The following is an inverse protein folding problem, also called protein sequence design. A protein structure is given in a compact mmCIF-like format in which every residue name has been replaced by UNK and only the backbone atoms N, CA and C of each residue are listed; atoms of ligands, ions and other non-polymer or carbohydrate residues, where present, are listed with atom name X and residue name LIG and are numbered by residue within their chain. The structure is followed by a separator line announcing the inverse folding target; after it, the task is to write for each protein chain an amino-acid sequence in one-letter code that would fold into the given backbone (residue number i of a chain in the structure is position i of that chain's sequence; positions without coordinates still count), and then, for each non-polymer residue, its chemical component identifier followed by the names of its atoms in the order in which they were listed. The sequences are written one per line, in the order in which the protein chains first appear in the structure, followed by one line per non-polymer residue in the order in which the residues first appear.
data_IF_425485980885
#
_entry.id   IF_425485980885
#
_cell.length_a   1.000
_cell.length_b   1.000
_cell.length_c   1.000
_cell.angle_alpha   90.00
_cell.angle_beta   90.00
_cell.angle_gamma   90.00
#
_symmetry.space_group_name_H-M   'P 1'
#
loop_
_entity.id
_entity.type
_entity.pdbx_description
1 polymer ?
#
# COMPACT_ATOMS: atom_id res chain seq x y z
N UNK A 1 17.99 35.76 -12.55
CA UNK A 1 17.89 34.60 -11.89
C UNK A 1 19.42 34.25 -12.37
N UNK A 2 20.27 33.51 -11.63
CA UNK A 2 21.47 32.67 -11.68
C UNK A 2 21.36 31.02 -12.05
N UNK A 3 21.64 30.95 -13.25
CA UNK A 3 21.12 29.70 -13.67
C UNK A 3 22.34 28.41 -13.28
N UNK A 4 22.02 27.07 -12.29
CA UNK A 4 22.95 26.74 -12.02
C UNK A 4 23.70 25.63 -12.83
N UNK A 5 24.77 25.89 -13.24
CA UNK A 5 25.82 24.69 -14.66
C UNK A 5 26.04 23.81 -14.06
N UNK A 6 25.23 22.97 -14.82
CA UNK A 6 25.96 21.44 -14.19
C UNK A 6 27.38 21.17 -14.97
N UNK A 7 28.55 20.25 -14.22
CA UNK A 7 29.70 20.16 -14.80
C UNK A 7 29.69 18.38 -15.08
N UNK A 8 28.77 17.77 -14.86
CA UNK A 8 28.43 16.35 -15.38
C UNK A 8 29.10 16.09 -16.91
N UNK A 9 29.50 15.39 -17.18
CA UNK A 9 29.89 14.27 -18.07
C UNK A 9 29.37 12.49 -18.09
N UNK A 10 27.97 12.89 -18.67
CA UNK A 10 27.55 11.59 -19.20
C UNK A 10 28.33 10.29 -19.93
N UNK A 11 29.72 10.89 -20.25
CA UNK A 11 30.03 10.02 -21.48
C UNK A 11 31.69 9.33 -20.40
N UNK A 12 31.57 9.75 -18.89
CA UNK A 12 32.98 9.75 -18.31
C UNK A 12 32.78 8.08 -17.71
N UNK A 13 34.02 7.30 -17.43
CA UNK A 13 33.75 6.49 -17.12
C UNK A 13 32.95 6.59 -15.53
N UNK A 14 33.03 7.11 -15.01
CA UNK A 14 32.78 7.57 -13.50
C UNK A 14 31.26 7.70 -13.83
N UNK A 15 30.52 8.70 -14.59
CA UNK A 15 29.39 8.89 -14.86
C UNK A 15 28.31 7.11 -14.87
N UNK A 16 29.14 6.53 -15.69
CA UNK A 16 28.79 5.71 -16.61
C UNK A 16 28.32 4.07 -16.04
N UNK A 17 29.77 4.24 -15.02
CA UNK A 17 29.66 3.41 -13.36
C UNK A 17 28.51 3.69 -12.41
N UNK A 18 28.55 4.83 -12.18
CA UNK A 18 27.77 5.39 -11.59
C UNK A 18 26.20 5.27 -11.60
N UNK A 19 25.73 5.14 -13.40
CA UNK A 19 24.24 5.25 -13.72
C UNK A 19 24.21 3.66 -13.52
N UNK A 20 25.09 2.60 -13.77
CA UNK A 20 24.76 1.67 -14.22
C UNK A 20 24.55 0.86 -12.90
N UNK A 21 25.14 1.20 -11.83
CA UNK A 21 24.74 0.97 -10.23
C UNK A 21 23.55 1.23 -10.02
N UNK A 22 23.01 2.58 -10.17
CA UNK A 22 22.15 3.49 -9.97
C UNK A 22 20.58 2.66 -10.19
N UNK A 23 20.90 2.16 -11.73
CA UNK A 23 20.02 1.78 -12.72
C UNK A 23 19.22 -0.03 -11.46
N UNK A 24 20.76 -0.65 -11.44
CA UNK A 24 20.49 -1.55 -10.69
C UNK A 24 19.60 -1.97 -9.45
N UNK A 25 20.00 -0.60 -8.85
CA UNK A 25 19.07 -0.64 -7.16
C UNK A 25 17.40 0.14 -7.82
N UNK A 26 17.84 0.80 -9.01
CA UNK A 26 15.75 0.85 -9.47
C UNK A 26 15.57 -0.11 -9.72
N UNK A 27 15.66 -1.00 -10.76
CA UNK A 27 15.38 -2.19 -11.36
C UNK A 27 15.15 -2.86 -9.83
N UNK A 28 16.14 -3.79 -9.34
CA UNK A 28 15.39 -4.20 -7.85
C UNK A 28 14.14 -3.91 -7.11
N UNK A 29 13.91 -2.12 -7.14
CA UNK A 29 12.74 -1.50 -6.67
C UNK A 29 11.44 -2.10 -7.39
N UNK A 30 12.06 -1.45 -8.71
CA UNK A 30 10.99 -1.92 -9.13
C UNK A 30 10.49 -3.63 -9.04
N UNK A 31 11.56 -4.24 -9.18
CA UNK A 31 10.85 -5.84 -8.69
C UNK A 31 9.97 -6.43 -8.10
N UNK A 32 10.70 -5.50 -6.69
CA UNK A 32 10.04 -5.59 -5.34
C UNK A 32 8.17 -4.73 -5.80
N UNK A 33 8.47 -3.75 -5.90
CA UNK A 33 6.81 -3.42 -6.29
C UNK A 33 5.84 -3.99 -7.11
N UNK A 34 6.70 -5.02 -8.26
CA UNK A 34 5.80 -5.93 -8.88
C UNK A 34 5.09 -7.01 -8.28
N UNK A 35 5.87 -7.34 -7.57
CA UNK A 35 5.71 -8.58 -5.99
C UNK A 35 4.95 -8.16 -5.38
N UNK A 36 4.68 -7.11 -4.41
CA UNK A 36 3.46 -6.16 -4.17
C UNK A 36 2.36 -6.15 -5.23
N UNK A 37 2.50 -5.97 -6.07
CA UNK A 37 1.28 -5.63 -7.15
C UNK A 37 0.61 -6.94 -7.10
N UNK A 38 1.55 -8.36 -7.53
CA UNK A 38 1.33 -9.42 -7.60
C UNK A 38 0.00 -9.71 -6.39
N UNK A 39 0.50 -9.19 -4.94
CA UNK A 39 -0.81 -9.44 -4.00
C UNK A 39 -0.42 -11.13 -3.51
N UNK A 40 -1.44 -11.98 -3.68
CA UNK A 40 -1.18 -13.42 -2.80
C UNK A 40 -1.03 -13.57 -4.13
N UNK A 41 -0.38 -13.89 -5.35
CA UNK A 41 0.20 -13.83 -6.34
C UNK A 41 -1.13 -14.95 -7.49
N UNK A 42 -0.13 -15.51 -8.24
CA UNK A 42 -1.69 -15.86 -9.52
C UNK A 42 -2.45 -16.93 -9.15
N UNK A 43 -2.01 -18.12 -8.25
CA UNK A 43 -3.45 -18.65 -8.01
C UNK A 43 -4.25 -18.24 -7.28
N UNK A 44 -4.07 -17.33 -6.11
CA UNK A 44 -5.03 -16.63 -5.41
C UNK A 44 -5.59 -14.98 -5.86
N UNK A 45 -5.14 -14.99 -6.94
CA UNK A 45 -5.73 -14.35 -7.83
C UNK A 45 -6.94 -14.97 -8.76
N UNK A 46 -6.60 -15.75 -9.79
CA UNK A 46 -7.71 -17.00 -10.32
C UNK A 46 -8.89 -17.21 -8.98
N UNK A 47 -8.41 -17.75 -8.28
CA UNK A 47 -9.35 -18.42 -6.85
C UNK A 47 -10.11 -17.15 -6.59
N UNK A 48 -9.71 -15.51 -6.28
CA UNK A 48 -10.56 -14.44 -6.16
C UNK A 48 -11.70 -13.90 -7.23
N UNK A 49 -10.81 -13.95 -8.44
CA UNK A 49 -11.62 -13.77 -9.76
C UNK A 49 -12.78 -14.85 -10.01
N UNK A 50 -12.48 -15.72 -9.87
CA UNK A 50 -13.57 -17.32 -10.24
C UNK A 50 -14.61 -17.07 -9.01
N UNK A 51 -14.52 -16.26 -7.89
CA UNK A 51 -16.02 -15.89 -7.03
C UNK A 51 -16.67 -14.73 -7.62
N UNK A 52 -16.50 -14.07 -8.62
CA UNK A 52 -17.00 -13.06 -9.64
C UNK A 52 -16.72 -11.62 -8.63
N UNK A 53 -15.22 -11.90 -7.99
CA UNK A 53 -14.60 -10.44 -7.43
C UNK A 53 -13.84 -9.72 -8.13
N UNK A 54 -13.72 -8.25 -7.85
CA UNK A 54 -12.69 -7.65 -8.83
C UNK A 54 -11.43 -7.48 -7.81
N UNK A 55 -9.98 -7.86 -8.75
CA UNK A 55 -8.90 -7.66 -7.74
C UNK A 55 -8.56 -6.24 -7.10
N UNK A 56 -8.17 -6.56 -5.98
CA UNK A 56 -8.12 -5.09 -4.89
C UNK A 56 -7.27 -4.08 -6.08
N UNK A 57 -6.80 -4.01 -6.63
CA UNK A 57 -5.81 -2.64 -7.37
C UNK A 57 -7.26 -2.65 -8.47
N UNK A 58 -8.10 -3.19 -9.25
CA UNK A 58 -8.99 -2.74 -10.02
C UNK A 58 -10.19 -1.81 -9.35
N UNK A 59 -10.48 -2.44 -8.01
CA UNK A 59 -11.28 -2.06 -7.15
C UNK A 59 -11.15 -0.27 -6.80
N UNK A 60 -9.54 -0.45 -6.53
CA UNK A 60 -9.17 1.21 -6.35
C UNK A 60 -9.07 1.61 -7.44
N UNK A 61 -8.91 1.34 -8.54
CA UNK A 61 -8.36 1.94 -9.85
C UNK A 61 -9.92 2.61 -10.91
N UNK A 62 -11.21 1.72 -10.05
CA UNK A 62 -12.50 1.99 -10.73
C UNK A 62 -13.47 2.84 -10.21
N UNK A 63 -12.89 3.04 -8.27
CA UNK A 63 -13.42 4.20 -7.56
C UNK A 63 -12.66 5.63 -7.75
N UNK A 64 -11.38 5.38 -8.51
CA UNK A 64 -10.51 7.30 -8.74
C UNK A 64 -11.12 7.87 -9.85
N UNK A 65 -11.88 9.10 -9.51
CA UNK A 65 -11.72 9.58 -10.96
C UNK A 65 -10.77 9.43 -12.26
N UNK A 66 -11.66 9.00 -13.25
CA UNK A 66 -10.52 8.64 -14.56
C UNK A 66 -9.28 9.57 -14.93
N UNK A 67 -8.39 9.48 -15.02
CA UNK A 67 -6.50 10.22 -15.56
C UNK A 67 -6.01 10.82 -14.23
N UNK A 68 -6.80 10.39 -13.17
CA UNK A 68 -6.39 11.17 -11.98
C UNK A 68 -5.16 10.36 -11.48
N UNK A 69 -4.07 10.95 -10.66
CA UNK A 69 -3.05 9.83 -9.94
C UNK A 69 -3.20 9.25 -8.38
N UNK A 70 -3.23 7.78 -8.43
CA UNK A 70 -3.15 7.41 -6.42
C UNK A 70 -1.72 7.54 -6.21
N UNK A 71 -1.86 8.27 -4.87
CA UNK A 71 -0.74 8.27 -4.58
C UNK A 71 -0.49 7.24 -3.39
N UNK A 72 0.04 6.10 -3.69
CA UNK A 72 0.01 4.47 -2.79
C UNK A 72 0.98 4.78 -1.58
N UNK A 73 0.62 4.44 -0.49
CA UNK A 73 0.98 4.84 0.76
C UNK A 73 1.81 3.82 0.98
N UNK A 74 3.43 3.85 1.62
CA UNK A 74 3.73 2.44 2.14
C UNK A 74 4.02 0.84 1.19
N UNK A 75 3.95 1.11 0.22
CA UNK A 75 3.45 -0.04 -0.90
C UNK A 75 4.50 -1.44 -0.60
N UNK A 76 5.94 -1.16 0.21
CA UNK A 76 6.85 -1.70 0.28
C UNK A 76 6.71 -2.60 1.96
N UNK A 77 5.41 -2.32 2.51
CA UNK A 77 4.97 -2.48 4.26
C UNK A 77 4.97 -3.74 4.46
N UNK A 78 5.59 -4.40 5.32
CA UNK A 78 6.40 -5.97 5.45
C UNK A 78 7.19 -6.70 4.94
N UNK A 79 8.05 -5.40 4.39
CA UNK A 79 9.21 -6.36 3.30
C UNK A 79 10.04 -6.49 4.15
N UNK A 80 10.31 -8.21 3.81
CA UNK A 80 11.12 -9.11 4.53
C UNK A 80 10.64 -9.74 5.67
N UNK A 81 9.36 -9.40 6.11
CA UNK A 81 8.73 -9.68 7.23
C UNK A 81 7.67 -11.07 6.92
N UNK A 82 7.19 -11.66 8.05
CA UNK A 82 6.27 -13.15 7.96
C UNK A 82 6.79 -13.96 6.93
N UNK A 83 8.04 -14.15 6.31
CA UNK A 83 8.34 -15.38 5.28
C UNK A 83 7.38 -14.50 4.06
N UNK A 84 7.93 -13.25 3.93
CA UNK A 84 6.94 -12.82 2.72
C UNK A 84 5.07 -13.69 2.43
N UNK A 85 4.87 -13.69 3.36
CA UNK A 85 3.51 -14.49 3.69
C UNK A 85 2.38 -12.59 3.13
N UNK A 86 2.84 -11.61 3.40
CA UNK A 86 1.80 -10.43 3.62
C UNK A 86 2.63 -9.43 2.67
N UNK A 87 3.02 -9.24 1.54
CA UNK A 87 3.66 -8.21 0.49
C UNK A 87 2.42 -6.86 0.52
N UNK A 88 3.06 -5.84 1.20
CA UNK A 88 2.12 -4.64 1.05
C UNK A 88 1.36 -4.55 2.29
N UNK A 89 1.92 -5.63 3.58
CA UNK A 89 0.96 -5.67 4.33
C UNK A 89 -0.91 -6.12 4.35
N UNK A 90 -0.49 -6.95 3.01
CA UNK A 90 -2.55 -7.05 2.63
C UNK A 90 -3.18 -6.27 2.68
N UNK A 91 -2.35 -4.76 2.53
CA UNK A 91 -3.46 -3.47 2.45
C UNK A 91 -3.17 -2.56 1.21
N UNK A 92 -3.84 -2.41 0.59
CA UNK A 92 -3.37 -1.01 -0.42
C UNK A 92 -4.29 0.16 0.53
N UNK A 93 -3.07 1.29 0.49
CA UNK A 93 -3.93 2.72 1.28
C UNK A 93 -2.92 3.69 0.69
N UNK A 94 -3.90 4.78 0.46
CA UNK A 94 -3.45 6.07 -0.31
C UNK A 94 -4.38 7.31 -0.87
N UNK A 95 -3.93 7.93 -1.04
CA UNK A 95 -4.62 9.25 -1.36
C UNK A 95 -5.17 9.23 -3.46
N UNK A 96 -6.11 9.08 -3.12
CA UNK A 96 -6.74 9.03 -4.79
C UNK A 96 -7.67 10.45 -4.90
N UNK A 97 -7.99 11.19 -6.04
CA UNK A 97 -9.35 11.70 -6.39
C UNK A 97 -10.69 10.80 -6.76
N UNK A 98 -11.61 11.39 -5.73
CA UNK A 98 -13.24 10.41 -6.13
C UNK A 98 -14.23 11.68 -5.85
N UNK A 99 -14.31 12.06 -7.33
CA UNK A 99 -15.93 12.69 -7.37
C UNK A 99 -15.37 14.35 -7.41
N UNK A 100 -14.07 14.52 -7.17
CA UNK A 100 -13.87 15.64 -7.43
C UNK A 100 -12.54 15.95 -6.01
N UNK A 101 -13.09 15.13 -5.22
CA UNK A 101 -12.65 14.80 -3.74
C UNK A 101 -11.63 14.71 -3.49
N UNK A 102 -10.07 14.76 -2.83
CA UNK A 102 -9.00 14.12 -2.36
C UNK A 102 -9.66 13.03 -1.26
N UNK A 103 -9.46 11.91 -1.42
CA UNK A 103 -9.90 11.20 -0.92
C UNK A 103 -8.78 9.89 0.14
N UNK A 104 -8.68 9.62 0.96
CA UNK A 104 -8.08 8.21 1.72
C UNK A 104 -8.50 7.19 1.68
N UNK A 105 -8.15 6.35 0.44
CA UNK A 105 -8.74 5.01 0.33
C UNK A 105 -7.58 3.93 1.04
N UNK A 106 -8.83 3.14 1.85
CA UNK A 106 -7.80 1.88 2.36
C UNK A 106 -9.18 0.80 1.47
N UNK A 107 -7.95 -0.21 0.98
CA UNK A 107 -8.68 -1.55 0.68
C UNK A 107 -8.04 -2.75 0.81
N UNK A 108 -8.61 -4.17 1.57
CA UNK A 108 -8.01 -4.70 1.95
C UNK A 108 -7.72 -5.78 0.78
N UNK A 109 -6.37 -6.27 0.38
CA UNK A 109 -6.03 -7.64 -0.42
C UNK A 109 -6.24 -8.83 0.06
N UNK A 110 -7.56 -8.97 -0.57
CA UNK A 110 -7.92 -10.23 0.02
C UNK A 110 -7.30 -11.19 -0.96
N UNK A 111 -6.53 -11.26 -1.57
CA UNK A 111 -5.53 -12.01 -2.14
C UNK A 111 -4.59 -12.43 -1.36
N UNK A 112 -4.08 -11.47 -0.84
CA UNK A 112 -3.29 -11.66 0.46
C UNK A 112 -3.50 -12.35 1.95
N UNK A 113 -3.67 -14.03 1.85
CA UNK A 113 -3.89 -14.73 3.11
C UNK A 113 -5.86 -13.96 3.51
N UNK A 114 -6.32 -13.89 2.29
CA UNK A 114 -7.92 -13.50 2.47
C UNK A 114 -7.86 -12.50 3.33
N UNK A 115 -7.21 -11.46 3.20
CA UNK A 115 -7.61 -9.72 3.88
C UNK A 115 -6.90 -9.89 5.26
N UNK A 116 -6.37 -11.15 5.94
CA UNK A 116 -6.11 -10.84 7.36
C UNK A 116 -4.99 -9.96 7.82
N UNK A 117 -5.69 -9.32 8.67
CA UNK A 117 -4.74 -8.47 9.11
C UNK A 117 -3.19 -9.02 10.58
N UNK A 118 -2.19 -8.44 9.89
CA UNK A 118 -1.09 -9.19 10.12
C UNK A 118 -0.75 -7.50 11.23
N UNK A 119 0.37 -7.47 12.37
CA UNK A 119 0.69 -6.09 12.97
C UNK A 119 1.05 -5.87 11.73
N UNK A 120 1.78 -5.57 10.89
CA UNK A 120 1.98 -4.47 10.01
C UNK A 120 1.11 -3.96 9.41
N UNK A 121 -0.15 -4.34 9.34
CA UNK A 121 -1.28 -4.33 8.43
C UNK A 121 -1.99 -3.59 9.14
N UNK A 122 -1.99 -4.06 10.49
CA UNK A 122 -2.89 -2.79 11.70
C UNK A 122 -2.26 -1.50 11.50
N UNK A 123 -0.89 -1.18 11.58
CA UNK A 123 0.16 -0.08 11.90
C UNK A 123 -0.28 0.84 10.62
N UNK A 124 -0.20 0.06 9.42
CA UNK A 124 -0.52 0.73 7.75
C UNK A 124 -2.10 1.26 7.41
N UNK A 125 -2.74 0.83 8.35
CA UNK A 125 -3.68 1.45 8.38
C UNK A 125 -4.36 2.01 9.60
N UNK A 126 -3.83 2.32 10.35
CA UNK A 126 -3.91 3.45 11.52
C UNK A 126 -3.02 4.69 10.68
N UNK A 127 -1.83 4.36 10.07
CA UNK A 127 -1.28 5.34 9.45
C UNK A 127 -1.90 6.25 8.46
N UNK A 128 -2.43 5.46 7.86
CA UNK A 128 -3.22 6.15 6.79
C UNK A 128 -4.38 6.80 7.66
N UNK A 129 -5.46 6.32 8.60
CA UNK A 129 -6.44 6.83 8.86
C UNK A 129 -5.29 8.69 9.78
N UNK A 130 -4.44 8.19 10.54
CA UNK A 130 -3.75 9.77 10.93
C UNK A 130 -3.25 10.58 9.55
N UNK A 131 -3.42 10.21 8.58
CA UNK A 131 -2.86 10.70 7.39
C UNK A 131 -4.13 11.66 7.08
N UNK A 132 -5.38 10.75 6.83
CA UNK A 132 -6.74 12.08 6.55
C UNK A 132 -6.64 12.27 7.59
N UNK A 133 -7.06 12.04 8.73
CA UNK A 133 -7.10 13.26 9.80
C UNK A 133 -6.46 14.52 10.08
N UNK A 134 -5.21 14.41 9.98
CA UNK A 134 -4.56 15.14 9.93
C UNK A 134 -4.44 16.33 8.59
N UNK A 135 -4.74 16.20 7.04
CA UNK A 135 -4.91 16.66 6.31
C UNK A 135 -6.41 16.77 5.52
N UNK A 136 -7.62 16.68 6.84
CA UNK A 136 -9.10 16.52 6.72
C UNK A 136 -9.36 16.04 5.91
N UNK A 137 -9.06 14.58 5.00
CA UNK A 137 -9.60 13.69 3.93
C UNK A 137 -10.21 12.96 4.09
N UNK A 138 -11.74 12.57 3.71
CA UNK A 138 -12.38 11.45 3.63
C UNK A 138 -11.89 10.53 3.36
N UNK A 139 -12.51 9.54 4.34
CA UNK A 139 -12.25 8.00 4.31
C UNK A 139 -12.89 6.93 3.89
N UNK A 140 -12.72 6.39 2.70
CA UNK A 140 -13.07 5.46 1.86
C UNK A 140 -12.78 3.87 2.09
N UNK A 141 -13.32 2.84 2.56
CA UNK A 141 -12.65 1.95 3.36
C UNK A 141 -13.56 0.85 2.47
N UNK A 142 -12.71 -0.13 1.30
CA UNK A 142 -13.00 -1.42 0.70
C UNK A 142 -12.76 -2.80 1.21
N UNK A 143 -13.66 -2.42 2.18
CA UNK A 143 -13.43 -3.71 3.09
C UNK A 143 -13.52 -5.46 2.28
N UNK A 144 -12.28 -6.09 2.33
CA UNK A 144 -12.54 -7.50 2.48
C UNK A 144 -11.36 -8.36 3.16
N UNK A 145 -11.57 -8.44 4.12
CA UNK A 145 -10.70 -9.31 5.51
C UNK A 145 -11.44 -10.74 5.83
N UNK A 146 -10.37 -10.87 6.10
CA UNK A 146 -10.79 -12.21 7.11
C UNK A 146 -10.34 -12.01 8.69
N UNK A 147 -10.64 -10.60 8.58
CA UNK A 147 -10.33 -10.71 10.31
C UNK A 147 -8.74 -10.34 11.14
N UNK A 148 -8.81 -10.82 12.03
CA UNK A 148 -7.32 -10.82 12.78
C UNK A 148 -6.15 -11.80 12.24
N UNK A 149 -5.18 -12.04 12.43
CA UNK A 149 -4.08 -12.75 12.08
C UNK A 149 -4.42 -13.51 13.59
N UNK A 150 -4.49 -14.78 13.67
CA UNK A 150 -5.03 -15.52 14.93
C UNK A 150 -3.11 -15.83 15.70
N UNK A 151 -2.16 -16.23 15.05
CA UNK A 151 -1.18 -16.46 15.14
C UNK A 151 -0.47 -14.97 16.13
N UNK A 152 -0.79 -14.03 15.87
CA UNK A 152 -0.23 -13.34 15.94
C UNK A 152 -1.14 -11.90 17.03
N UNK A 153 -1.71 -12.70 17.13
CA UNK A 153 -2.97 -12.01 18.21
C UNK A 153 -2.52 -11.11 19.63
N UNK A 154 -1.63 -11.63 19.73
CA UNK A 154 -1.27 -10.30 21.20
C UNK A 154 -0.26 -9.46 20.44
N UNK A 155 -0.28 -9.29 19.01
CA UNK A 155 0.30 -8.02 18.89
C UNK A 155 -0.45 -7.53 18.04
N UNK A 156 -1.79 -8.16 17.59
CA UNK A 156 -3.01 -7.33 16.82
C UNK A 156 -3.97 -6.53 17.61
N UNK A 157 -4.41 -7.28 18.56
CA UNK A 157 -5.59 -7.12 19.44
C UNK A 157 -5.28 -5.84 20.89
N UNK A 158 -3.96 -6.14 21.87
CA UNK A 158 -4.29 -5.92 23.08
C UNK A 158 -4.36 -4.34 23.86
N UNK A 159 -3.60 -3.69 22.74
CA UNK A 159 -2.87 -2.57 23.01
C UNK A 159 -3.81 -1.34 22.66
N UNK A 160 -3.53 0.11 23.13
CA UNK A 160 -4.33 0.75 22.03
C UNK A 160 -4.31 1.28 21.09
N UNK A 161 -3.14 1.44 20.48
CA UNK A 161 -2.51 1.46 18.75
C UNK A 161 -2.68 0.29 18.27
N UNK A 162 -3.27 -0.61 18.96
CA UNK A 162 -4.04 -2.09 17.66
C UNK A 162 -5.50 -1.90 17.07
N UNK A 163 -5.72 -2.99 16.92
CA UNK A 163 -7.18 -3.35 15.78
C UNK A 163 -8.01 -2.42 16.37
N UNK A 164 -8.30 -2.34 18.01
CA UNK A 164 -9.61 -1.21 18.33
C UNK A 164 -9.40 0.04 18.02
N UNK A 165 -8.15 0.61 17.86
CA UNK A 165 -7.79 1.99 17.23
C UNK A 165 -8.62 2.32 16.24
N UNK A 166 -8.83 1.25 14.96
CA UNK A 166 -8.99 1.49 13.76
C UNK A 166 -10.24 1.96 13.96
N UNK A 167 -11.49 1.56 15.03
CA UNK A 167 -12.94 1.66 15.39
C UNK A 167 -12.80 3.04 15.77
N UNK A 168 -11.78 3.32 17.10
CA UNK A 168 -12.11 4.52 17.73
C UNK A 168 -11.65 5.51 16.63
N UNK A 169 -10.75 5.45 15.71
CA UNK A 169 -10.36 6.58 15.05
C UNK A 169 -11.81 6.77 13.91
N UNK A 170 -12.07 5.59 13.33
CA UNK A 170 -13.79 5.52 12.37
C UNK A 170 -14.23 6.74 13.01
N UNK A 171 -14.82 6.26 14.21
CA UNK A 171 -15.78 6.97 15.47
C UNK A 171 -15.72 8.51 15.50
N UNK A 172 -14.38 9.15 15.58
CA UNK A 172 -14.16 9.99 15.89
C UNK A 172 -13.39 11.05 14.63
N UNK A 173 -13.26 9.93 13.55
CA UNK A 173 -13.48 10.93 12.26
C UNK A 173 -15.02 11.05 11.31
N UNK A 174 -16.21 10.76 11.76
CA UNK A 174 -17.18 10.52 11.19
C UNK A 174 -18.07 11.71 11.63
#
# INVERSE_FOLDING_TARGET
MSKIETKLNARSADFQANAAAMRALVDDLQAQFAKVEAGGGEAARAKHTARGKLLPRDRVQMLLDPGTPFLELSPLAAYGMYKGDAPGAGLIAGIGRISGVDCMVVCNDATVKGGTYYPLTVKKHLRAQEIAEQNHLPCIYLVDSGGANLPNQDEVFPDRDHFGRIFYNQANMS
#
